data_IF_264858787255
#
_entry.id   IF_264858787255
#
_cell.length_a   1.000
_cell.length_b   1.000
_cell.length_c   1.000
_cell.angle_alpha   90.00
_cell.angle_beta   90.00
_cell.angle_gamma   90.00
#
_symmetry.space_group_name_H-M   'P 1'
#
loop_
_entity.id
_entity.type
_entity.pdbx_description
1 polymer ?
#
# COMPACT_ATOMS: atom_id res chain seq x y z
N UNK A 1 -27.14 -2.63 54.85
CA UNK A 1 -26.51 -2.85 53.41
C UNK A 1 -27.07 -1.66 52.74
N UNK A 2 -26.20 -0.55 52.34
CA UNK A 2 -26.37 0.81 51.60
C UNK A 2 -27.19 0.21 50.07
N UNK A 3 -28.40 0.66 50.21
CA UNK A 3 -28.97 0.63 48.53
C UNK A 3 -28.89 1.66 47.89
N UNK A 4 -28.52 1.44 46.60
CA UNK A 4 -28.41 2.36 45.79
C UNK A 4 -29.81 2.35 44.76
N UNK A 5 -30.34 3.70 44.41
CA UNK A 5 -31.85 3.57 43.73
C UNK A 5 -31.24 5.07 42.74
N UNK A 6 -32.40 4.87 41.77
CA UNK A 6 -31.79 5.41 40.35
C UNK A 6 -32.31 6.57 40.74
N UNK A 7 -31.23 7.57 40.34
CA UNK A 7 -31.03 9.08 40.76
C UNK A 7 -30.29 9.55 41.53
N UNK A 8 -29.58 8.31 42.47
CA UNK A 8 -28.37 8.69 42.96
C UNK A 8 -27.02 8.96 42.31
N UNK A 9 -26.08 9.63 42.80
CA UNK A 9 -24.62 10.24 42.51
C UNK A 9 -23.67 9.03 42.93
N UNK A 10 -22.92 8.73 42.13
CA UNK A 10 -22.26 7.53 42.34
C UNK A 10 -20.71 7.78 41.89
N UNK A 11 -19.67 7.20 42.46
CA UNK A 11 -18.30 6.65 42.06
C UNK A 11 -18.45 5.09 41.67
N UNK A 12 -17.00 5.00 41.01
CA UNK A 12 -17.12 3.28 40.41
C UNK A 12 -15.25 3.45 40.91
N UNK A 13 -15.32 2.19 42.23
CA UNK A 13 -14.34 2.18 42.82
C UNK A 13 -13.29 0.97 41.69
N UNK A 14 -11.64 1.64 41.27
CA UNK A 14 -11.17 0.82 40.42
C UNK A 14 -10.69 -0.64 41.16
N UNK A 15 -10.28 -1.50 40.32
CA UNK A 15 -9.75 -2.90 40.54
C UNK A 15 -8.22 -3.30 40.26
N UNK A 16 -7.94 -2.12 39.84
CA UNK A 16 -6.32 -2.43 39.61
C UNK A 16 -5.46 -1.31 40.34
N UNK A 17 -4.64 -1.36 41.60
CA UNK A 17 -3.56 -0.58 42.68
C UNK A 17 -2.30 -1.59 41.72
N UNK A 18 -1.38 -0.99 40.80
CA UNK A 18 -0.33 -1.45 40.52
C UNK A 18 0.84 -0.87 40.74
N UNK A 19 1.01 0.07 41.39
CA UNK A 19 1.67 0.85 42.37
C UNK A 19 1.31 2.01 43.37
N UNK A 20 1.99 1.96 44.13
CA UNK A 20 1.32 3.24 45.40
C UNK A 20 2.03 4.62 44.66
N UNK A 21 2.10 4.89 43.79
CA UNK A 21 2.84 6.00 42.99
C UNK A 21 2.30 6.65 41.69
N UNK A 22 0.84 6.37 41.80
CA UNK A 22 -0.33 6.38 40.42
C UNK A 22 -0.90 6.91 41.17
N UNK A 23 -1.27 8.76 41.21
CA UNK A 23 -2.11 9.24 41.33
C UNK A 23 -3.29 9.08 41.01
N UNK A 24 -4.44 8.97 41.37
CA UNK A 24 -5.62 8.75 40.87
C UNK A 24 -6.31 9.85 39.78
N UNK A 25 -6.27 9.08 38.76
CA UNK A 25 -6.76 10.03 37.82
C UNK A 25 -8.34 10.25 37.90
N UNK A 26 -8.33 11.48 37.84
CA UNK A 26 -9.82 11.58 38.63
C UNK A 26 -11.38 10.71 38.47
N UNK A 27 -12.25 10.32 39.28
CA UNK A 27 -13.16 9.71 39.26
C UNK A 27 -14.52 10.55 38.58
N UNK A 28 -15.35 10.06 37.27
CA UNK A 28 -16.33 10.72 36.48
C UNK A 28 -17.60 10.38 37.67
N UNK A 29 -18.12 11.70 38.01
CA UNK A 29 -19.47 11.61 38.87
C UNK A 29 -20.51 10.72 38.25
N UNK A 30 -21.19 9.93 38.47
CA UNK A 30 -21.72 9.20 37.38
C UNK A 30 -23.44 9.23 37.60
N UNK A 31 -24.44 9.22 37.46
CA UNK A 31 -25.83 8.80 37.66
C UNK A 31 -26.58 7.30 37.91
N UNK A 32 -27.15 6.96 38.34
CA UNK A 32 -27.81 5.73 38.66
C UNK A 32 -29.14 5.79 37.63
N UNK A 33 -29.70 5.00 36.60
CA UNK A 33 -30.64 5.24 35.86
C UNK A 33 -31.34 4.24 36.15
N UNK A 34 -30.91 2.57 36.07
CA UNK A 34 -31.76 1.57 36.88
C UNK A 34 -30.55 0.77 37.73
N UNK A 35 -31.48 -0.18 38.75
CA UNK A 35 -30.53 -1.21 39.47
C UNK A 35 -31.12 -2.59 39.23
N UNK A 36 -30.59 -3.70 38.71
CA UNK A 36 -31.18 -4.64 38.56
C UNK A 36 -31.40 -5.94 39.83
N UNK A 37 -32.74 -6.36 40.08
CA UNK A 37 -32.43 -7.41 41.19
C UNK A 37 -31.25 -8.33 41.57
N UNK A 38 -30.39 -8.57 40.52
CA UNK A 38 -28.58 -9.40 40.50
C UNK A 38 -27.82 -8.39 41.06
N UNK A 39 -27.57 -6.94 41.22
CA UNK A 39 -27.09 -6.02 41.73
C UNK A 39 -26.43 -5.85 40.80
N UNK A 40 -26.71 -5.06 40.04
CA UNK A 40 -25.81 -4.87 38.81
C UNK A 40 -26.66 -3.62 38.33
N UNK A 41 -26.34 -2.06 38.85
CA UNK A 41 -26.58 -0.46 38.38
C UNK A 41 -26.04 -0.65 37.06
N UNK A 42 -26.90 0.38 36.29
CA UNK A 42 -26.67 0.99 34.77
C UNK A 42 -26.58 2.58 35.39
N UNK A 43 -25.46 2.83 34.79
CA UNK A 43 -24.56 4.49 35.10
C UNK A 43 -24.89 5.31 34.06
N UNK A 44 -25.13 6.12 34.31
CA UNK A 44 -24.98 7.60 32.96
C UNK A 44 -24.01 8.46 33.81
N UNK A 45 -23.01 8.97 32.77
CA UNK A 45 -22.39 10.14 32.85
C UNK A 45 -23.03 11.54 32.05
N UNK A 46 -22.13 12.86 32.30
CA UNK A 46 -22.41 14.00 32.13
C UNK A 46 -22.62 13.98 30.61
N UNK A 47 -21.82 13.02 30.16
CA UNK A 47 -21.92 13.05 28.87
C UNK A 47 -22.63 11.80 28.08
N UNK A 48 -23.75 11.61 28.71
CA UNK A 48 -24.74 10.64 28.07
C UNK A 48 -24.09 9.15 27.58
N UNK A 49 -23.43 8.87 28.27
CA UNK A 49 -22.38 7.65 27.90
C UNK A 49 -22.96 6.93 29.05
N UNK A 50 -23.32 5.57 28.66
CA UNK A 50 -23.88 4.52 29.89
C UNK A 50 -22.79 3.63 30.03
N UNK A 51 -22.98 2.82 31.45
CA UNK A 51 -22.20 1.53 32.18
C UNK A 51 -22.80 0.70 32.60
N UNK A 52 -22.22 -0.37 32.99
CA UNK A 52 -22.62 -1.78 33.75
C UNK A 52 -22.04 -1.62 35.01
N UNK A 53 -22.51 -1.89 36.05
CA UNK A 53 -21.25 -2.44 37.44
C UNK A 53 -22.24 -2.54 38.56
N UNK A 54 -21.47 -3.35 39.00
CA UNK A 54 -22.09 -4.21 40.15
C UNK A 54 -21.99 -2.94 41.44
N UNK A 55 -23.50 -3.29 42.07
CA UNK A 55 -23.20 -2.10 43.24
C UNK A 55 -22.76 -2.37 43.97
N UNK A 56 -22.06 -3.48 44.39
CA UNK A 56 -20.59 -3.75 44.98
C UNK A 56 -19.17 -2.91 45.14
N UNK A 57 -19.39 -2.40 43.64
CA UNK A 57 -17.87 -1.56 43.16
C UNK A 57 -18.48 0.14 43.37
N UNK A 58 -19.56 0.62 43.78
CA UNK A 58 -20.17 1.69 43.75
C UNK A 58 -20.18 2.49 45.12
N UNK A 59 -19.46 3.79 45.19
CA UNK A 59 -19.42 4.67 46.44
C UNK A 59 -20.63 5.83 46.28
N UNK A 60 -21.05 6.25 47.27
CA UNK A 60 -21.83 7.65 47.07
C UNK A 60 -21.30 8.65 46.58
N UNK A 61 -21.81 10.03 45.88
CA UNK A 61 -21.03 10.86 45.38
C UNK A 61 -21.62 11.74 46.48
N UNK A 62 -21.33 13.02 47.26
CA UNK A 62 -21.89 13.41 48.35
C UNK A 62 -21.73 15.19 47.85
N UNK A 63 -21.49 15.29 46.27
CA UNK A 63 -21.31 16.58 45.90
C UNK A 63 -22.77 17.31 45.38
N UNK A 64 -23.05 18.19 46.31
CA UNK A 64 -24.23 19.25 46.72
C UNK A 64 -24.58 19.79 45.25
N UNK A 65 -24.31 20.72 44.23
CA UNK A 65 -23.74 21.18 43.40
C UNK A 65 -24.02 20.67 42.06
N UNK A 66 -24.62 18.81 41.32
CA UNK A 66 -24.40 18.67 40.74
C UNK A 66 -25.64 19.07 39.64
N UNK A 67 -25.24 19.70 38.39
CA UNK A 67 -26.00 19.77 37.63
C UNK A 67 -26.30 18.61 36.93
N UNK A 68 -27.99 18.15 36.72
CA UNK A 68 -28.55 16.71 36.42
C UNK A 68 -28.43 17.18 34.32
N UNK A 69 -28.00 18.02 33.75
CA UNK A 69 -28.30 18.21 32.47
C UNK A 69 -27.13 17.41 31.66
N UNK A 70 -27.60 16.51 31.04
CA UNK A 70 -26.96 15.64 29.91
C UNK A 70 -26.16 16.67 28.50
N UNK A 71 -25.19 17.03 28.62
CA UNK A 71 -24.48 17.65 27.50
C UNK A 71 -23.69 16.58 26.61
N UNK A 72 -24.20 16.15 25.46
CA UNK A 72 -23.97 15.43 24.36
C UNK A 72 -22.39 15.82 24.03
N UNK A 73 -22.22 17.28 23.49
CA UNK A 73 -20.93 17.99 23.45
C UNK A 73 -19.79 18.20 24.53
N UNK A 74 -19.81 17.33 25.94
CA UNK A 74 -18.78 17.15 27.02
C UNK A 74 -18.46 15.62 26.40
N UNK A 75 -18.90 14.83 25.40
CA UNK A 75 -18.41 13.44 25.45
C UNK A 75 -17.54 12.86 24.91
N UNK A 76 -16.23 12.60 25.88
CA UNK A 76 -15.16 13.13 25.28
C UNK A 76 -14.57 10.99 24.75
N UNK A 77 -14.85 10.81 23.60
CA UNK A 77 -14.84 9.60 22.83
C UNK A 77 -13.85 8.38 23.85
N UNK A 78 -14.07 7.53 23.70
CA UNK A 78 -12.91 6.58 24.67
C UNK A 78 -11.65 6.67 23.58
N UNK A 79 -10.27 6.53 23.96
CA UNK A 79 -9.01 6.97 23.36
C UNK A 79 -9.02 5.76 22.31
N UNK A 80 -9.75 5.03 22.72
CA UNK A 80 -9.44 3.25 21.89
C UNK A 80 -11.17 3.36 20.95
N UNK A 81 -11.91 4.11 21.20
CA UNK A 81 -12.97 4.37 20.17
C UNK A 81 -12.95 4.06 18.78
N UNK A 82 -13.28 3.29 18.06
CA UNK A 82 -12.88 2.18 17.13
C UNK A 82 -13.74 2.92 15.94
N UNK A 83 -13.25 2.89 14.66
CA UNK A 83 -14.29 3.23 13.54
C UNK A 83 -14.89 1.86 13.06
N UNK A 84 -16.08 2.03 13.03
CA UNK A 84 -17.13 0.87 12.62
C UNK A 84 -16.71 0.25 11.32
N UNK A 85 -16.48 0.56 10.21
CA UNK A 85 -15.79 0.28 9.02
C UNK A 85 -14.58 -0.53 9.15
N UNK A 86 -13.66 0.15 9.38
CA UNK A 86 -12.25 -0.53 9.24
C UNK A 86 -12.16 -1.27 10.71
N UNK A 87 -12.79 -0.94 12.09
CA UNK A 87 -12.98 -1.48 13.57
C UNK A 87 -11.30 -1.23 13.66
N UNK A 88 -10.60 -0.09 13.44
CA UNK A 88 -9.44 0.48 14.37
C UNK A 88 -9.39 1.91 14.80
N UNK A 89 -9.14 1.97 15.95
CA UNK A 89 -9.50 3.43 17.24
C UNK A 89 -8.01 4.76 16.79
N UNK A 90 -7.35 4.23 15.59
CA UNK A 90 -6.57 5.07 15.02
C UNK A 90 -6.78 6.22 14.01
N UNK A 91 -5.87 7.68 14.28
CA UNK A 91 -6.64 8.77 13.44
C UNK A 91 -7.42 9.60 14.03
N UNK A 92 -7.81 9.44 15.19
CA UNK A 92 -8.56 10.24 16.29
C UNK A 92 -9.13 11.88 15.56
N UNK A 93 -7.81 12.27 14.90
CA UNK A 93 -7.85 13.65 14.10
C UNK A 93 -8.81 13.61 12.98
N UNK A 94 -8.75 12.07 12.48
CA UNK A 94 -9.65 12.30 11.35
C UNK A 94 -10.93 11.56 11.13
N UNK A 95 -11.54 11.12 12.47
CA UNK A 95 -12.16 10.70 12.80
C UNK A 95 -14.21 11.32 12.95
N UNK A 96 -14.71 11.31 12.28
CA UNK A 96 -16.00 11.74 12.58
C UNK A 96 -17.03 11.16 13.35
N UNK A 97 -17.40 11.81 14.59
CA UNK A 97 -18.49 10.94 15.37
C UNK A 97 -19.71 10.93 15.38
N UNK A 98 -20.47 10.17 15.35
CA UNK A 98 -21.64 10.66 15.44
C UNK A 98 -22.49 11.46 16.19
N UNK A 99 -22.93 12.25 16.43
CA UNK A 99 -23.69 12.27 17.40
C UNK A 99 -24.62 12.72 18.55
N UNK A 100 -25.67 11.43 17.32
CA UNK A 100 -26.32 10.75 17.85
C UNK A 100 -26.09 9.35 18.72
N UNK A 101 -25.38 8.66 18.03
CA UNK A 101 -25.33 7.65 18.40
C UNK A 101 -23.28 7.19 19.32
N UNK A 102 -23.00 8.04 19.15
CA UNK A 102 -21.46 8.18 19.66
C UNK A 102 -20.68 6.52 18.69
N UNK A 103 -20.81 6.59 17.58
CA UNK A 103 -19.99 5.62 16.76
C UNK A 103 -18.54 6.54 16.14
N UNK A 104 -17.73 6.21 15.75
CA UNK A 104 -16.75 6.75 15.09
C UNK A 104 -16.74 6.14 13.63
N UNK A 105 -16.40 7.38 12.73
CA UNK A 105 -15.62 6.62 11.37
C UNK A 105 -14.84 7.58 10.70
N UNK A 106 -14.02 7.15 9.90
CA UNK A 106 -12.29 7.77 9.78
C UNK A 106 -13.45 8.50 8.24
N UNK A 107 -12.82 9.88 7.95
CA UNK A 107 -13.21 9.95 6.91
C UNK A 107 -13.08 9.67 5.79
N UNK A 108 -11.63 9.04 5.44
CA UNK A 108 -11.18 7.96 4.11
C UNK A 108 -12.06 6.94 4.63
N UNK A 109 -12.87 6.56 5.18
CA UNK A 109 -13.89 4.95 5.48
C UNK A 109 -15.21 6.06 5.05
N UNK A 110 -16.05 6.52 4.75
CA UNK A 110 -16.94 7.22 4.05
C UNK A 110 -17.11 6.90 2.76
N UNK A 111 -17.60 6.24 1.89
CA UNK A 111 -17.95 6.01 0.58
C UNK A 111 -19.59 6.47 0.23
N UNK A 112 -19.78 7.59 -1.03
CA UNK A 112 -18.28 7.94 -1.64
C UNK A 112 -17.10 8.96 -0.73
N UNK A 113 -16.03 8.86 -1.12
CA UNK A 113 -14.83 10.26 -0.10
C UNK A 113 -15.22 11.30 -0.82
N UNK A 114 -16.05 11.63 0.44
CA UNK A 114 -15.92 13.20 0.24
C UNK A 114 -15.03 14.15 -0.07
N UNK A 115 -14.70 14.29 -1.23
CA UNK A 115 -14.16 15.83 -1.09
C UNK A 115 -14.51 16.63 -0.57
N UNK A 116 -14.37 17.14 0.76
CA UNK A 116 -14.62 18.46 0.76
C UNK A 116 -14.76 19.63 0.05
N UNK A 117 -16.41 19.74 0.07
CA UNK A 117 -17.24 21.03 0.10
C UNK A 117 -18.06 20.90 1.78
N UNK A 118 -17.53 21.69 2.33
CA UNK A 118 -18.07 22.49 3.05
C UNK A 118 -19.16 23.07 2.69
N UNK A 119 -20.62 23.11 2.83
CA UNK A 119 -21.47 24.19 2.97
C UNK A 119 -22.09 24.06 4.79
N UNK A 120 -21.80 25.24 5.37
CA UNK A 120 -22.34 25.07 6.50
C UNK A 120 -23.97 24.91 6.83
N UNK A 121 -24.36 23.75 6.92
CA UNK A 121 -25.88 23.06 7.72
C UNK A 121 -26.29 22.15 6.85
N UNK A 122 -26.71 20.88 7.14
CA UNK A 122 -28.08 20.19 7.54
C UNK A 122 -28.64 19.35 6.49
N UNK A 123 -28.78 18.54 6.92
CA UNK A 123 -29.79 17.03 6.11
C UNK A 123 -28.92 16.04 5.73
N UNK A 124 -29.08 14.78 5.65
CA UNK A 124 -28.26 13.28 5.16
C UNK A 124 -29.78 12.95 3.64
N UNK A 125 -28.52 12.91 2.38
CA UNK A 125 -28.94 12.48 1.61
C UNK A 125 -29.88 11.29 1.15
N UNK A 126 -30.90 11.10 0.83
CA UNK A 126 -32.22 10.62 0.30
C UNK A 126 -31.72 10.45 -1.02
N UNK A 127 -31.75 9.48 -2.16
CA UNK A 127 -31.30 9.13 -2.99
C UNK A 127 -32.58 9.35 -4.17
N UNK A 128 -31.86 10.23 -5.37
CA UNK A 128 -33.26 9.21 -6.37
C UNK A 128 -32.41 9.69 -8.06
N UNK A 129 -33.31 8.94 -8.50
CA UNK A 129 -33.43 8.97 -9.84
C UNK A 129 -32.50 8.77 -11.22
N UNK A 130 -32.67 7.77 -11.99
CA UNK A 130 -32.62 7.98 -13.49
C UNK A 130 -32.09 9.80 -14.38
N UNK A 131 -31.32 8.93 -15.22
CA UNK A 131 -31.05 10.57 -16.61
C UNK A 131 -30.53 9.78 -17.58
N UNK A 132 -31.04 9.95 -18.74
CA UNK A 132 -31.17 10.18 -19.79
C UNK A 132 -30.10 10.40 -20.74
N UNK A 133 -30.14 10.42 -21.97
CA UNK A 133 -28.41 10.66 -22.62
C UNK A 133 -28.37 11.96 -23.53
N UNK A 134 -27.32 12.62 -23.78
CA UNK A 134 -26.69 13.49 -24.58
C UNK A 134 -26.76 14.72 -24.02
N UNK A 135 -26.02 15.59 -24.21
CA UNK A 135 -25.32 15.70 -25.84
C UNK A 135 -23.04 15.97 -25.99
N UNK A 136 -23.00 15.46 -27.07
CA UNK A 136 -21.88 15.37 -28.07
C UNK A 136 -20.91 16.51 -27.22
N UNK A 137 -21.13 17.48 -26.38
CA UNK A 137 -19.58 18.28 -26.47
C UNK A 137 -18.54 17.59 -25.49
N UNK A 138 -18.50 16.77 -24.87
CA UNK A 138 -17.51 16.02 -24.02
C UNK A 138 -16.67 15.18 -25.25
N UNK A 139 -17.01 15.15 -26.44
CA UNK A 139 -16.06 13.90 -27.40
C UNK A 139 -14.51 14.78 -27.62
N UNK A 140 -15.17 16.35 -28.10
CA UNK A 140 -14.38 17.28 -28.74
C UNK A 140 -13.40 17.30 -27.93
N UNK A 141 -12.78 17.35 -26.21
CA UNK A 141 -11.93 17.72 -24.95
C UNK A 141 -10.70 16.28 -25.16
N UNK A 142 -11.50 15.31 -25.40
CA UNK A 142 -10.76 14.06 -25.40
C UNK A 142 -9.94 13.69 -26.84
N UNK A 143 -10.44 14.24 -28.03
CA UNK A 143 -10.60 13.89 -29.33
C UNK A 143 -8.82 14.72 -29.66
N UNK A 144 -9.27 16.24 -29.30
CA UNK A 144 -7.61 16.99 -29.02
C UNK A 144 -6.51 16.81 -28.57
N UNK A 145 -7.18 16.42 -26.98
CA UNK A 145 -5.71 15.77 -26.74
C UNK A 145 -4.95 14.84 -27.33
N UNK A 146 -5.29 14.19 -28.16
CA UNK A 146 -4.52 13.07 -28.99
C UNK A 146 -3.84 13.45 -30.64
N UNK A 147 -4.35 14.53 -30.79
CA UNK A 147 -3.44 15.46 -31.92
C UNK A 147 -1.74 15.00 -31.39
N UNK A 148 -1.12 14.98 -32.74
CA UNK A 148 0.01 14.59 -32.46
C UNK A 148 1.04 12.96 -31.73
N UNK A 149 -0.27 12.15 -31.52
CA UNK A 149 0.02 11.33 -31.05
C UNK A 149 0.83 9.85 -31.68
N UNK A 150 2.23 9.71 -31.56
CA UNK A 150 2.67 8.15 -32.59
C UNK A 150 1.82 6.79 -32.44
N UNK A 151 1.47 6.42 -33.60
CA UNK A 151 1.17 5.14 -34.28
C UNK A 151 1.75 4.06 -34.79
N UNK A 152 1.55 2.98 -34.31
CA UNK A 152 2.18 1.82 -35.17
C UNK A 152 1.07 0.55 -36.27
N UNK A 153 1.01 0.58 -37.29
CA UNK A 153 -0.12 -0.15 -37.37
C UNK A 153 0.22 -1.26 -38.16
N UNK A 154 -0.12 -2.14 -37.81
CA UNK A 154 0.01 -3.66 -38.63
C UNK A 154 -1.07 -4.06 -39.95
N UNK A 155 -0.46 -4.38 -40.85
CA UNK A 155 -1.62 -4.64 -41.87
C UNK A 155 -0.71 -5.64 -42.66
N UNK A 156 -1.91 -7.01 -43.45
CA UNK A 156 -1.27 -7.91 -44.58
C UNK A 156 -1.27 -6.51 -45.87
N UNK A 157 -0.09 -6.64 -46.31
CA UNK A 157 0.03 -6.04 -47.64
C UNK A 157 -0.66 -7.12 -48.85
N UNK A 158 -1.48 -6.04 -49.69
CA UNK A 158 -2.53 -6.36 -50.24
C UNK A 158 -2.27 -7.37 -51.62
N UNK A 159 -0.61 -7.53 -52.13
CA UNK A 159 -0.42 -7.98 -52.98
C UNK A 159 0.65 -9.12 -52.40
N UNK A 160 1.06 -9.49 -51.43
CA UNK A 160 1.92 -10.45 -51.45
C UNK A 160 1.56 -11.15 -49.70
N UNK A 161 0.30 -10.44 -49.02
CA UNK A 161 -0.45 -11.19 -48.12
C UNK A 161 0.81 -11.38 -46.78
N UNK A 162 1.99 -10.68 -46.52
CA UNK A 162 3.17 -9.84 -45.84
C UNK A 162 2.70 -9.30 -45.04
N UNK A 163 2.98 -9.40 -43.59
CA UNK A 163 2.50 -8.21 -42.72
C UNK A 163 3.54 -7.43 -42.62
N UNK A 164 2.87 -6.37 -43.14
CA UNK A 164 3.75 -5.23 -42.82
C UNK A 164 3.30 -4.28 -41.76
N UNK A 165 4.57 -3.33 -41.07
CA UNK A 165 4.45 -2.73 -40.24
C UNK A 165 4.66 -0.95 -40.55
N UNK A 166 4.14 -0.35 -40.41
CA UNK A 166 4.23 1.44 -40.36
C UNK A 166 3.84 2.31 -39.23
N UNK A 167 4.75 3.06 -39.37
CA UNK A 167 4.85 4.14 -37.96
C UNK A 167 4.22 5.11 -38.70
N UNK A 168 3.56 6.15 -37.79
CA UNK A 168 3.26 7.31 -38.39
C UNK A 168 2.94 8.25 -37.24
N UNK A 169 2.28 9.55 -37.47
CA UNK A 169 1.66 10.02 -36.44
C UNK A 169 0.39 10.95 -37.11
N UNK A 170 -1.17 10.78 -35.87
CA UNK A 170 -1.98 10.70 -35.90
C UNK A 170 -2.63 12.72 -35.85
N UNK A 171 -3.02 13.35 -36.85
CA UNK A 171 -3.54 14.56 -36.18
C UNK A 171 -4.99 14.74 -36.32
N UNK A 172 -6.01 15.55 -35.43
CA UNK A 172 -6.97 15.89 -34.93
C UNK A 172 -7.68 16.86 -36.30
N UNK A 173 -8.36 16.37 -37.07
CA UNK A 173 -8.86 17.51 -38.51
C UNK A 173 -10.51 18.23 -38.20
N UNK A 174 -11.64 17.29 -37.78
CA UNK A 174 -12.45 17.82 -37.44
C UNK A 174 -13.56 17.18 -36.56
N UNK A 175 -15.04 17.55 -35.97
CA UNK A 175 -16.13 16.91 -35.67
C UNK A 175 -16.89 16.92 -36.28
N UNK A 176 -16.89 17.70 -37.49
CA UNK A 176 -18.01 18.34 -38.66
C UNK A 176 -18.65 16.70 -39.23
N UNK A 177 -17.61 15.53 -39.32
CA UNK A 177 -18.01 14.28 -40.22
C UNK A 177 -18.16 13.44 -39.18
N UNK A 178 -19.29 12.19 -39.57
CA UNK A 178 -19.81 11.04 -38.68
C UNK A 178 -18.30 9.97 -39.08
N UNK A 179 -17.71 9.53 -38.30
CA UNK A 179 -17.03 8.06 -38.41
C UNK A 179 -15.21 8.64 -38.25
N UNK A 180 -14.73 9.50 -39.23
CA UNK A 180 -13.08 9.20 -39.07
C UNK A 180 -13.02 11.12 -39.05
N UNK A 181 -12.13 10.68 -37.76
CA UNK A 181 -11.76 12.55 -37.35
C UNK A 181 -10.23 12.59 -37.73
N UNK A 182 -9.71 11.51 -37.57
CA UNK A 182 -8.36 11.45 -37.10
C UNK A 182 -7.20 11.56 -38.95
N UNK A 183 -6.44 12.10 -39.48
CA UNK A 183 -5.21 11.77 -40.48
C UNK A 183 -4.20 11.66 -39.62
N UNK A 184 -3.87 10.38 -40.35
CA UNK A 184 -2.59 9.85 -40.01
C UNK A 184 -1.42 10.00 -41.06
N UNK A 185 -0.14 10.85 -40.65
CA UNK A 185 0.98 10.85 -41.59
C UNK A 185 1.93 10.00 -41.52
N UNK A 186 2.15 8.55 -42.43
CA UNK A 186 3.37 7.72 -42.05
C UNK A 186 4.58 7.84 -42.38
N UNK A 187 5.66 7.53 -42.39
CA UNK A 187 7.36 7.92 -42.61
C UNK A 187 7.60 7.48 -43.58
N UNK A 188 6.54 6.75 -44.58
CA UNK A 188 6.79 6.71 -45.92
C UNK A 188 5.90 7.12 -46.43
N UNK A 189 5.48 8.69 -46.20
CA UNK A 189 5.08 9.70 -47.20
C UNK A 189 2.91 9.16 -47.34
N UNK A 190 2.95 8.16 -47.13
CA UNK A 190 1.28 7.66 -46.90
C UNK A 190 0.38 8.52 -45.65
N UNK A 191 -0.47 9.03 -46.17
CA UNK A 191 -1.53 9.95 -45.64
C UNK A 191 -3.29 9.06 -45.63
N UNK A 192 -3.93 8.68 -44.57
CA UNK A 192 -4.91 7.98 -44.25
C UNK A 192 -5.74 8.67 -43.34
N UNK A 193 -7.13 8.65 -43.33
CA UNK A 193 -8.01 8.84 -42.40
C UNK A 193 -8.38 7.61 -41.39
N UNK A 194 -8.66 8.26 -40.21
CA UNK A 194 -9.00 7.20 -39.07
C UNK A 194 -9.96 7.41 -38.21
N UNK A 195 -11.25 6.46 -37.50
CA UNK A 195 -11.49 6.48 -36.57
C UNK A 195 -10.91 6.77 -35.35
N UNK A 196 -11.72 7.42 -34.27
CA UNK A 196 -11.28 7.49 -32.86
C UNK A 196 -10.74 5.89 -32.51
N UNK A 197 -11.46 4.64 -32.08
CA UNK A 197 -11.58 3.48 -32.64
C UNK A 197 -10.10 2.58 -33.39
N UNK A 198 -9.90 3.34 -34.36
CA UNK A 198 -8.88 2.59 -34.99
C UNK A 198 -7.28 3.24 -34.40
N UNK A 199 -7.51 4.39 -34.28
CA UNK A 199 -6.49 5.33 -33.53
C UNK A 199 -6.01 4.79 -32.26
N UNK A 200 -7.18 4.68 -31.44
CA UNK A 200 -7.03 3.53 -30.15
C UNK A 200 -6.33 2.33 -29.96
N UNK A 201 -6.75 1.96 -31.39
CA UNK A 201 -6.08 0.53 -31.43
C UNK A 201 -4.59 0.35 -31.89
N UNK A 202 -3.82 1.71 -32.72
CA UNK A 202 -2.86 1.65 -33.34
C UNK A 202 -2.03 2.31 -32.45
N UNK A 203 -2.62 3.49 -31.31
CA UNK A 203 -1.57 3.84 -29.98
C UNK A 203 -0.33 3.16 -30.12
N UNK A 204 0.82 3.42 -30.26
CA UNK A 204 1.72 2.80 -29.93
C UNK A 204 1.53 2.80 -28.42
N UNK A 205 1.67 1.90 -27.76
CA UNK A 205 1.75 1.95 -26.11
C UNK A 205 3.25 2.70 -25.97
N UNK A 206 2.82 4.12 -25.68
CA UNK A 206 3.57 5.10 -25.03
C UNK A 206 5.32 4.47 -24.08
N UNK A 207 5.96 4.14 -25.12
CA UNK A 207 7.47 4.28 -24.30
C UNK A 207 7.57 5.80 -24.47
N UNK A 208 7.44 6.30 -22.99
CA UNK A 208 7.65 7.27 -22.48
C UNK A 208 8.94 7.71 -22.86
N UNK A 209 8.92 9.01 -24.05
CA UNK A 209 10.20 9.34 -24.14
C UNK A 209 10.31 9.84 -23.02
N UNK A 210 11.07 8.94 -21.85
CA UNK A 210 12.13 9.53 -20.88
C UNK A 210 12.63 10.72 -21.64
N UNK A 211 12.53 12.20 -21.24
CA UNK A 211 13.52 12.93 -20.92
C UNK A 211 14.37 12.12 -20.14
N UNK A 212 15.26 11.74 -20.40
CA UNK A 212 16.35 10.44 -20.14
C UNK A 212 16.99 11.42 -19.17
N UNK A 213 16.74 11.57 -18.18
CA UNK A 213 18.18 11.97 -16.81
C UNK A 213 18.36 10.51 -17.10
N UNK A 214 18.97 9.87 -17.45
CA UNK A 214 20.63 9.04 -17.50
C UNK A 214 20.88 9.15 -16.46
N UNK A 215 20.21 8.44 -15.45
CA UNK A 215 20.31 8.16 -13.73
C UNK A 215 21.52 7.34 -14.27
N UNK A 216 22.78 8.30 -13.22
CA UNK A 216 24.13 7.67 -13.71
C UNK A 216 23.72 6.15 -13.01
N UNK A 217 25.19 5.05 -13.58
CA UNK A 217 25.30 4.20 -13.70
C UNK A 217 26.05 4.14 -11.99
N UNK A 218 25.24 3.30 -11.51
CA UNK A 218 25.79 2.70 -10.02
C UNK A 218 27.41 1.85 -10.10
N UNK A 219 27.62 1.99 -8.81
CA UNK A 219 29.22 1.62 -8.99
C UNK A 219 28.66 0.19 -8.76
N UNK A 220 29.70 -0.43 -9.51
CA UNK A 220 29.41 -2.25 -8.99
C UNK A 220 29.60 -2.64 -7.82
N UNK A 221 30.25 -2.14 -6.77
CA UNK A 221 30.92 -2.89 -5.45
C UNK A 221 29.85 -0.96 -4.66
N UNK A 222 29.65 -1.46 -3.85
CA UNK A 222 29.45 -0.33 -2.38
C UNK A 222 29.79 -0.76 -1.32
N UNK A 223 30.22 0.06 -0.49
CA UNK A 223 31.02 -0.56 1.22
C UNK A 223 29.91 -0.12 1.58
N UNK A 224 29.25 -1.25 2.47
CA UNK A 224 28.10 -1.34 2.77
C UNK A 224 28.57 -1.35 4.42
N UNK A 225 29.51 -1.63 5.07
CA UNK A 225 30.31 -1.91 6.12
C UNK A 225 30.13 -0.72 7.01
N UNK A 226 29.95 0.45 6.72
CA UNK A 226 29.98 1.72 7.26
C UNK A 226 28.79 2.36 7.03
N UNK A 227 28.08 2.96 7.88
CA UNK A 227 26.92 4.27 8.05
C UNK A 227 26.85 4.92 6.95
N UNK A 228 27.93 5.84 6.72
CA UNK A 228 28.11 6.22 5.68
C UNK A 228 28.59 5.68 4.35
N UNK A 229 29.03 5.06 3.94
CA UNK A 229 28.89 4.45 3.05
C UNK A 229 27.49 3.11 2.43
N UNK A 230 26.35 3.54 3.88
CA UNK A 230 25.19 2.89 3.20
C UNK A 230 24.08 4.41 3.20
N UNK A 231 24.74 4.92 3.52
CA UNK A 231 24.30 6.23 3.32
C UNK A 231 24.67 7.08 1.69
N UNK A 232 25.92 6.83 1.60
CA UNK A 232 26.63 6.71 0.02
C UNK A 232 25.39 5.97 -1.23
N UNK A 233 25.60 5.03 -1.02
CA UNK A 233 24.93 3.51 -1.31
C UNK A 233 23.26 4.10 -2.14
N UNK A 234 22.59 4.78 -0.69
CA UNK A 234 20.90 5.13 -0.97
C UNK A 234 21.02 6.29 -1.72
N UNK A 235 21.92 6.87 -1.48
CA UNK A 235 21.97 8.96 -2.25
C UNK A 235 21.09 8.93 -3.50
N UNK A 236 21.59 8.13 -4.46
CA UNK A 236 21.17 7.97 -5.47
C UNK A 236 19.62 6.97 -5.87
N UNK A 237 19.16 5.82 -5.38
CA UNK A 237 18.02 5.09 -5.59
C UNK A 237 17.24 5.65 -4.46
N UNK A 238 17.74 6.87 -3.56
CA UNK A 238 16.69 7.34 -2.31
C UNK A 238 17.22 8.71 -1.81
N UNK A 239 16.94 9.67 -2.94
CA UNK A 239 17.67 11.01 -3.03
C UNK A 239 17.12 11.63 -1.88
N UNK A 240 17.63 11.89 -0.89
CA UNK A 240 17.28 12.89 0.37
C UNK A 240 16.92 12.02 1.32
N UNK A 241 18.14 10.09 1.41
CA UNK A 241 17.77 9.68 2.39
C UNK A 241 17.81 10.10 3.88
N UNK A 242 16.26 10.00 4.39
CA UNK A 242 16.33 10.92 5.84
C UNK A 242 16.44 9.92 6.96
N UNK A 243 17.33 9.02 6.36
CA UNK A 243 17.47 7.48 8.28
C UNK A 243 18.27 8.54 8.52
N UNK A 244 17.92 7.84 9.95
CA UNK A 244 18.90 8.61 11.38
C UNK A 244 20.23 7.48 11.29
N UNK A 245 21.47 8.44 12.08
CA UNK A 245 22.64 7.27 11.68
C UNK A 245 22.69 5.88 12.77
N UNK A 246 21.45 5.98 13.87
CA UNK A 246 21.33 4.77 14.35
C UNK A 246 20.55 3.53 13.47
N UNK A 247 19.75 4.42 12.46
CA UNK A 247 18.98 3.19 11.37
C UNK A 247 20.28 2.96 10.81
N UNK A 248 20.89 3.44 10.08
CA UNK A 248 22.56 3.42 8.87
C UNK A 248 23.13 2.65 9.72
N UNK A 249 23.82 2.79 10.91
CA UNK A 249 24.75 1.80 11.76
C UNK A 249 24.16 0.26 11.83
N UNK A 250 22.89 0.31 12.21
CA UNK A 250 22.07 -1.27 12.04
C UNK A 250 21.97 -1.94 10.81
N UNK A 251 21.45 -1.00 9.85
CA UNK A 251 21.83 -1.59 8.36
C UNK A 251 23.18 -2.11 8.23
N UNK A 252 23.84 -1.60 8.25
CA UNK A 252 25.40 -1.81 8.27
C UNK A 252 25.85 -2.82 8.70
N UNK A 253 25.77 -3.19 10.15
CA UNK A 253 25.92 -4.35 10.96
C UNK A 253 25.31 -5.61 10.79
N UNK A 254 24.39 -5.67 9.71
CA UNK A 254 23.24 -6.54 9.17
C UNK A 254 23.81 -7.10 7.81
N UNK A 255 24.64 -6.28 7.00
CA UNK A 255 24.72 -6.98 5.25
C UNK A 255 25.54 -7.73 6.01
N UNK A 256 25.57 -8.51 4.71
CA UNK A 256 26.95 -9.60 4.47
C UNK A 256 28.24 -9.38 4.89
N UNK A 257 28.79 -10.15 6.12
CA UNK A 257 30.10 -9.61 6.65
C UNK A 257 30.20 -8.56 7.63
N UNK A 258 29.14 -7.83 8.05
CA UNK A 258 28.89 -7.36 8.76
C UNK A 258 28.62 -8.05 10.28
N UNK A 259 28.92 -7.72 11.48
CA UNK A 259 29.46 -7.93 12.77
C UNK A 259 28.01 -8.59 13.30
N UNK A 260 26.97 -8.26 12.85
CA UNK A 260 25.37 -8.93 13.28
C UNK A 260 24.92 -9.63 11.91
N UNK A 261 25.43 -10.31 11.03
CA UNK A 261 24.83 -10.67 9.55
C UNK A 261 24.48 -12.33 9.55
N UNK A 262 25.31 -12.45 10.52
CA UNK A 262 25.02 -14.11 11.09
C UNK A 262 23.75 -14.35 12.48
N UNK A 263 22.73 -14.97 12.27
CA UNK A 263 22.22 -15.68 13.44
C UNK A 263 23.24 -16.76 14.17
N UNK A 264 22.12 -16.91 15.39
CA UNK A 264 22.76 -17.37 16.71
C UNK A 264 23.39 -19.00 16.01
N UNK A 265 22.77 -19.44 14.94
CA UNK A 265 23.14 -20.42 14.15
C UNK A 265 24.57 -20.61 13.68
N UNK A 266 24.70 -19.12 13.12
CA UNK A 266 26.52 -19.12 12.38
C UNK A 266 25.77 -19.00 11.04
N UNK A 267 24.46 -18.65 10.71
CA UNK A 267 24.40 -18.48 9.23
C UNK A 267 23.28 -17.34 8.88
N UNK A 268 23.60 -16.66 7.91
CA UNK A 268 22.71 -15.60 7.54
C UNK A 268 21.16 -15.97 7.48
N UNK A 269 20.67 -14.79 7.53
CA UNK A 269 18.90 -14.87 7.62
C UNK A 269 18.49 -15.31 6.34
N UNK A 270 17.40 -16.49 7.16
CA UNK A 270 16.29 -16.84 6.22
C UNK A 270 15.09 -16.83 6.43
N UNK A 271 14.40 -16.11 5.76
CA UNK A 271 12.98 -15.94 5.76
C UNK A 271 11.54 -17.05 5.49
N UNK A 272 11.39 -17.60 6.16
CA UNK A 272 10.51 -18.60 5.52
C UNK A 272 9.52 -18.02 5.03
N UNK A 273 8.68 -18.47 3.53
CA UNK A 273 7.72 -18.17 2.83
C UNK A 273 7.06 -19.20 3.15
N UNK A 274 5.77 -19.50 3.19
CA UNK A 274 5.02 -20.48 2.70
C UNK A 274 4.35 -20.48 0.92
N UNK A 275 3.86 -21.42 0.12
CA UNK A 275 3.26 -21.37 -1.17
C UNK A 275 1.81 -20.57 -0.73
N UNK A 276 1.16 -20.85 0.15
CA UNK A 276 -0.28 -19.53 0.12
C UNK A 276 0.03 -18.28 0.60
N UNK A 277 1.27 -17.89 1.00
CA UNK A 277 1.85 -16.76 0.89
C UNK A 277 2.29 -15.94 -0.51
N UNK A 278 2.43 -16.83 -1.31
CA UNK A 278 2.62 -16.56 -2.25
C UNK A 278 1.76 -15.93 -3.70
N UNK A 279 0.71 -17.38 -3.40
CA UNK A 279 -0.46 -17.57 -4.44
C UNK A 279 -1.47 -15.99 -4.38
N UNK A 280 -1.55 -15.39 -3.46
CA UNK A 280 -1.83 -14.32 -3.41
C UNK A 280 -1.05 -12.96 -4.57
N UNK A 281 -0.25 -13.01 -4.14
CA UNK A 281 0.56 -12.18 -5.39
C UNK A 281 0.62 -12.94 -6.90
N UNK A 282 0.31 -13.90 -7.46
CA UNK A 282 0.35 -14.42 -8.45
C UNK A 282 -0.89 -14.32 -8.87
N UNK A 283 -2.13 -14.29 -8.18
CA UNK A 283 -3.56 -13.83 -8.56
C UNK A 283 -3.74 -12.26 -8.67
N UNK A 284 -3.15 -11.31 -8.09
CA UNK A 284 -3.22 -9.89 -8.12
C UNK A 284 -2.12 -9.24 -9.19
N UNK A 285 -1.23 -9.98 -9.45
CA UNK A 285 -0.13 -9.64 -10.48
C UNK A 285 0.03 -10.53 -11.84
N UNK A 286 -0.38 -9.79 -13.02
CA UNK A 286 0.02 -10.55 -13.90
C UNK A 286 1.54 -11.16 -14.42
N UNK A 287 2.01 -11.83 -14.03
CA UNK A 287 3.45 -12.76 -14.68
C UNK A 287 3.49 -13.18 -15.95
N UNK A 288 2.29 -13.28 -16.94
CA UNK A 288 1.96 -14.03 -17.73
C UNK A 288 2.83 -13.66 -19.25
N UNK A 289 3.46 -12.53 -18.70
CA UNK A 289 4.56 -11.97 -19.67
C UNK A 289 5.65 -11.95 -19.57
N UNK A 290 5.95 -11.76 -18.47
CA UNK A 290 7.43 -12.33 -18.26
C UNK A 290 8.00 -13.40 -18.49
N UNK A 291 9.01 -13.09 -18.98
CA UNK A 291 10.20 -14.27 -20.01
C UNK A 291 11.18 -15.27 -18.62
N UNK A 292 11.32 -14.52 -17.95
CA UNK A 292 11.99 -14.63 -16.40
C UNK A 292 11.86 -14.10 -15.21
N UNK A 293 11.57 -14.63 -14.28
CA UNK A 293 11.67 -13.53 -12.70
C UNK A 293 13.23 -13.92 -12.07
N UNK A 294 14.29 -12.90 -11.40
CA UNK A 294 14.91 -13.04 -10.86
C UNK A 294 14.53 -13.23 -9.33
N UNK A 295 14.98 -13.99 -8.52
CA UNK A 295 14.74 -14.24 -7.44
C UNK A 295 16.12 -14.22 -6.53
N UNK A 296 17.05 -13.13 -6.07
CA UNK A 296 17.89 -12.58 -5.14
C UNK A 296 17.99 -13.33 -3.99
N UNK A 297 17.19 -13.74 -3.53
CA UNK A 297 17.32 -14.16 -1.58
C UNK A 297 16.30 -15.73 -1.81
N UNK A 298 17.16 -16.76 -2.66
CA UNK A 298 16.31 -18.53 -2.84
C UNK A 298 15.66 -18.82 -1.56
N UNK A 299 16.49 -18.98 -0.44
CA UNK A 299 16.64 -19.46 0.55
C UNK A 299 15.88 -20.99 0.88
N UNK A 300 14.73 -21.02 1.25
CA UNK A 300 14.08 -22.49 1.24
C UNK A 300 13.89 -22.75 -0.36
N UNK A 301 13.81 -22.02 -1.29
CA UNK A 301 13.47 -22.23 -2.78
C UNK A 301 11.89 -22.15 -2.87
N UNK A 302 10.74 -21.64 -1.83
CA UNK A 302 9.50 -21.63 -1.73
C UNK A 302 9.08 -20.92 -3.10
N UNK A 303 10.00 -19.39 -2.78
CA UNK A 303 8.78 -18.71 -4.01
C UNK A 303 9.48 -18.88 -5.47
N UNK A 304 10.42 -19.68 -5.76
CA UNK A 304 11.16 -19.86 -6.83
C UNK A 304 9.69 -21.52 -7.10
N UNK A 305 9.74 -22.48 -6.47
CA UNK A 305 9.38 -23.45 -6.93
C UNK A 305 7.61 -23.24 -7.00
N UNK A 306 6.77 -22.30 -6.30
CA UNK A 306 5.48 -21.86 -6.72
C UNK A 306 5.74 -21.12 -8.54
N UNK A 307 6.55 -20.25 -8.39
CA UNK A 307 6.83 -19.54 -9.95
C UNK A 307 6.85 -20.45 -10.79
N UNK A 308 7.96 -21.17 -10.54
CA UNK A 308 8.13 -22.56 -11.39
C UNK A 308 6.65 -23.50 -11.71
N UNK A 309 6.01 -23.72 -10.72
CA UNK A 309 4.69 -23.98 -10.97
C UNK A 309 3.63 -23.61 -11.32
N UNK A 310 3.69 -22.19 -11.95
CA UNK A 310 3.01 -21.71 -12.64
C UNK A 310 3.57 -21.03 -13.48
N UNK A 311 4.56 -21.76 -14.29
CA UNK A 311 5.42 -21.49 -15.70
C UNK A 311 6.07 -20.70 -15.93
N UNK A 312 6.85 -20.10 -15.10
CA UNK A 312 8.05 -18.70 -14.91
C UNK A 312 9.52 -19.45 -15.20
N UNK A 313 10.04 -19.00 -15.57
CA UNK A 313 11.61 -19.46 -15.32
C UNK A 313 12.00 -18.53 -14.45
N UNK A 314 12.42 -19.04 -13.54
CA UNK A 314 13.46 -18.28 -12.44
C UNK A 314 14.73 -18.12 -12.57
N UNK A 315 15.86 -16.70 -12.03
CA UNK A 315 16.79 -16.71 -12.16
C UNK A 315 17.05 -17.06 -10.54
N UNK A 316 18.16 -17.54 -10.20
CA UNK A 316 18.25 -18.10 -8.44
C UNK A 316 19.53 -17.33 -7.93
N UNK A 317 19.35 -16.60 -7.09
CA UNK A 317 20.43 -16.19 -6.31
C UNK A 317 21.02 -16.60 -5.20
N UNK A 318 21.73 -16.94 -4.19
CA UNK A 318 21.72 -16.91 -2.60
C UNK A 318 23.11 -16.64 -1.96
N UNK A 319 23.51 -15.51 -1.18
CA UNK A 319 24.27 -15.52 -0.48
C UNK A 319 24.93 -16.87 0.16
N UNK A 320 24.35 -17.40 1.14
CA UNK A 320 24.19 -18.52 1.59
C UNK A 320 24.53 -19.97 0.31
N UNK A 321 25.92 -20.76 0.08
CA UNK A 321 26.09 -21.67 -0.71
C UNK A 321 25.27 -22.83 -0.70
N UNK A 322 24.56 -23.25 1.04
CA UNK A 322 23.66 -23.73 0.74
C UNK A 322 22.48 -23.89 0.51
N UNK A 323 22.13 -23.30 0.21
CA UNK A 323 20.51 -23.19 -0.83
C UNK A 323 21.16 -23.53 -2.14
N UNK A 324 20.02 -23.65 -2.77
CA UNK A 324 19.59 -24.26 -4.13
C UNK A 324 20.13 -22.61 -4.95
N UNK A 325 20.86 -22.63 -5.66
CA UNK A 325 20.84 -21.28 -6.32
C UNK A 325 21.64 -21.33 -7.63
N UNK A 326 21.63 -20.55 -8.87
CA UNK A 326 22.73 -20.57 -9.91
C UNK A 326 23.15 -19.25 -9.69
N UNK A 327 23.75 -18.77 -9.34
CA UNK A 327 24.33 -17.73 -8.75
C UNK A 327 25.09 -17.37 -6.37
N UNK A 328 25.88 -17.41 -6.45
CA UNK A 328 26.13 -17.01 -4.58
C UNK A 328 26.81 -15.65 -4.76
N UNK A 329 25.67 -14.57 -5.02
CA UNK A 329 26.33 -13.25 -5.16
C UNK A 329 25.74 -12.37 -3.50
N UNK A 330 26.67 -11.95 -3.69
CA UNK A 330 25.93 -10.43 -2.18
C UNK A 330 24.56 -9.87 -3.04
N UNK A 331 23.39 -9.90 -3.02
CA UNK A 331 22.53 -8.97 -3.39
C UNK A 331 22.01 -7.61 -3.27
N UNK A 332 22.75 -7.53 -2.39
CA UNK A 332 23.21 -5.87 -1.59
C UNK A 332 24.11 -5.18 -2.70
N UNK A 333 24.88 -5.69 -3.30
CA UNK A 333 25.55 -5.27 -4.63
C UNK A 333 24.94 -4.62 -5.79
N UNK A 334 25.56 -3.62 -6.75
CA UNK A 334 24.64 -3.64 -8.24
C UNK A 334 24.93 -4.25 -9.31
N UNK A 335 26.42 -4.52 -8.80
CA UNK A 335 27.22 -5.50 -9.83
C UNK A 335 26.83 -6.54 -9.83
N UNK A 336 25.67 -7.21 -9.23
CA UNK A 336 25.04 -8.86 -9.46
C UNK A 336 23.89 -8.33 -10.79
N UNK A 337 23.19 -7.37 -10.49
CA UNK A 337 21.99 -7.07 -11.15
C UNK A 337 22.67 -6.75 -12.44
N UNK A 338 23.62 -5.75 -12.60
CA UNK A 338 24.53 -5.13 -13.87
C UNK A 338 25.11 -6.30 -14.40
N UNK A 339 25.39 -7.18 -14.10
CA UNK A 339 25.82 -8.58 -14.56
C UNK A 339 24.62 -9.68 -15.22
N UNK A 340 23.75 -9.85 -14.54
CA UNK A 340 22.41 -10.41 -14.72
C UNK A 340 22.07 -9.89 -16.07
N UNK A 341 21.83 -8.52 -15.66
CA UNK A 341 21.19 -7.50 -17.28
C UNK A 341 22.23 -7.68 -18.35
N UNK A 342 23.41 -8.15 -18.33
CA UNK A 342 24.20 -8.37 -19.57
C UNK A 342 24.00 -9.88 -20.22
N UNK A 343 24.23 -11.08 -18.86
CA UNK A 343 23.97 -12.05 -19.39
C UNK A 343 22.24 -12.94 -19.71
N UNK A 344 21.50 -12.25 -19.04
CA UNK A 344 19.85 -12.74 -18.73
C UNK A 344 18.70 -11.30 -18.85
N UNK A 345 17.92 -11.51 -19.66
CA UNK A 345 16.92 -10.45 -19.02
C UNK A 345 15.52 -11.03 -18.49
N UNK A 346 15.77 -10.33 -17.40
CA UNK A 346 14.31 -10.47 -16.75
C UNK A 346 13.44 -9.19 -16.35
N UNK A 347 12.22 -9.53 -16.29
CA UNK A 347 11.41 -8.48 -16.03
C UNK A 347 10.37 -8.28 -14.95
N UNK A 348 10.67 -9.11 -13.66
CA UNK A 348 10.53 -9.09 -12.29
C UNK A 348 11.31 -9.21 -11.02
N UNK A 349 11.57 -9.25 -10.33
CA UNK A 349 12.34 -9.23 -9.03
C UNK A 349 11.22 -9.82 -8.12
N UNK A 350 10.90 -10.81 -7.74
CA UNK A 350 10.12 -11.20 -6.76
C UNK A 350 10.86 -12.04 -5.54
N UNK A 351 11.36 -11.76 -4.32
CA UNK A 351 11.63 -12.21 -3.12
C UNK A 351 11.34 -12.08 -1.74
N UNK A 352 11.40 -13.42 -0.90
CA UNK A 352 12.00 -12.59 0.53
C UNK A 352 12.59 -12.26 1.13
N UNK A 353 13.61 -10.80 0.65
CA UNK A 353 14.78 -10.48 1.24
C UNK A 353 15.15 -10.81 3.15
N UNK A 354 16.01 -10.69 3.19
CA UNK A 354 16.08 -10.65 4.84
C UNK A 354 15.51 -9.20 5.52
N UNK A 355 14.74 -9.15 6.62
CA UNK A 355 13.85 -7.95 6.72
C UNK A 355 15.07 -7.29 7.80
N UNK A 356 16.11 -7.47 8.03
CA UNK A 356 16.76 -6.35 8.47
C UNK A 356 17.34 -5.33 7.18
N UNK A 357 17.63 -5.67 6.15
CA UNK A 357 18.24 -5.29 4.98
C UNK A 357 17.27 -4.66 3.56
N UNK A 358 16.41 -4.35 4.17
CA UNK A 358 14.95 -4.44 2.84
C UNK A 358 14.92 -3.07 2.68
N UNK A 359 16.16 -2.07 3.85
CA UNK A 359 16.34 -0.39 3.76
C UNK A 359 16.82 -0.63 2.71
N UNK A 360 17.86 -1.31 2.08
CA UNK A 360 18.73 -1.10 1.17
C UNK A 360 18.62 -2.29 -0.19
N UNK A 361 17.70 -3.53 0.38
CA UNK A 361 17.28 -4.23 -0.59
C UNK A 361 16.35 -3.99 -1.94
N UNK A 362 15.18 -2.67 -1.31
CA UNK A 362 14.27 -2.54 -2.22
C UNK A 362 14.57 -1.24 -3.00
N UNK A 363 15.18 -0.45 -2.33
CA UNK A 363 15.69 0.84 -3.72
C UNK A 363 16.44 0.53 -4.35
N UNK A 364 17.65 -0.54 -4.55
CA UNK A 364 18.49 -1.26 -4.99
C UNK A 364 17.24 -1.88 -6.56
N UNK A 365 16.61 -2.81 -5.70
CA UNK A 365 15.64 -4.05 -6.96
C UNK A 365 14.99 -2.73 -7.65
N UNK A 366 13.86 -1.53 -7.07
CA UNK A 366 13.48 -0.75 -7.72
C UNK A 366 14.16 0.08 -9.04
N UNK A 367 15.85 -0.35 -9.29
CA UNK A 367 16.69 0.71 -10.06
C UNK A 367 16.57 -0.72 -10.96
N UNK A 368 16.51 -2.05 -10.96
CA UNK A 368 17.10 -2.82 -11.73
C UNK A 368 16.08 -4.07 -12.63
N UNK A 369 14.93 -3.78 -11.91
CA UNK A 369 13.67 -4.46 -12.51
C UNK A 369 12.28 -3.52 -12.66
N UNK A 370 11.25 -3.96 -14.02
CA UNK A 370 10.30 -3.28 -14.31
C UNK A 370 9.55 -3.45 -13.47
N UNK A 371 9.38 -4.64 -12.61
CA UNK A 371 7.90 -4.78 -11.73
C UNK A 371 9.36 -5.31 -10.20
N UNK A 372 9.00 -5.14 -9.34
CA UNK A 372 9.81 -5.59 -7.91
C UNK A 372 8.52 -5.95 -6.67
N UNK A 373 8.31 -7.49 -6.32
CA UNK A 373 7.50 -7.87 -5.20
C UNK A 373 7.74 -8.11 -4.28
N UNK A 374 8.25 -7.59 -3.21
CA UNK A 374 9.05 -8.01 -2.19
C UNK A 374 7.72 -8.72 -0.83
N UNK A 375 8.40 -9.64 -0.10
CA UNK A 375 7.80 -10.00 0.80
C UNK A 375 8.55 -9.40 2.44
N UNK A 376 7.52 -8.40 2.51
CA UNK A 376 7.85 -7.45 3.97
C UNK A 376 7.10 -8.03 5.39
N UNK A 377 7.35 -8.00 6.07
CA UNK A 377 6.56 -7.62 7.19
C UNK A 377 5.75 -6.48 7.51
N UNK A 378 4.30 -6.46 7.93
CA UNK A 378 3.80 -5.17 7.76
C UNK A 378 4.33 -3.77 8.58
N UNK A 379 5.14 -3.98 9.53
CA UNK A 379 5.55 -2.89 10.12
C UNK A 379 6.84 -2.06 9.48
N UNK A 380 7.06 -2.72 7.84
CA UNK A 380 8.12 -1.98 6.96
C UNK A 380 7.31 -0.69 6.14
N UNK A 381 6.07 -1.00 6.14
CA UNK A 381 5.57 -0.34 5.40
C UNK A 381 4.49 0.82 6.80
N UNK A 382 3.54 0.26 7.65
CA UNK A 382 2.79 1.31 8.25
C UNK A 382 4.08 1.78 9.42
N UNK A 383 5.07 1.32 10.01
CA UNK A 383 5.92 1.71 10.75
C UNK A 383 7.23 2.02 10.32
N UNK A 384 7.48 3.19 9.44
CA UNK A 384 8.76 3.24 8.26
C UNK A 384 9.34 4.36 8.93
N UNK A 385 10.41 4.27 9.49
CA UNK A 385 11.51 5.82 9.63
C UNK A 385 11.49 6.66 8.54
N UNK A 386 11.05 8.20 9.18
CA UNK A 386 11.16 9.63 7.85
C UNK A 386 11.73 8.77 6.95
N UNK A 387 12.55 8.85 6.25
CA UNK A 387 13.56 8.92 5.22
C UNK A 387 12.99 7.50 4.49
N UNK A 388 12.78 6.35 4.52
CA UNK A 388 11.87 5.24 4.65
C UNK A 388 10.44 5.62 4.26
N UNK A 389 9.71 6.67 4.94
CA UNK A 389 8.19 7.03 4.71
C UNK A 389 8.10 7.68 3.26
N UNK A 390 8.84 9.11 3.57
CA UNK A 390 9.07 9.49 2.29
C UNK A 390 9.47 8.92 0.87
N UNK A 391 10.37 7.77 0.78
CA UNK A 391 10.40 7.02 -0.49
C UNK A 391 9.28 6.52 -0.63
N UNK A 392 8.74 5.76 0.11
CA UNK A 392 7.28 5.07 -0.23
C UNK A 392 6.48 5.64 -0.75
N UNK A 393 5.69 7.14 0.27
CA UNK A 393 5.23 7.65 -0.03
C UNK A 393 5.60 8.51 -1.40
N UNK A 394 6.84 8.87 -2.29
CA UNK A 394 6.98 9.38 -3.51
C UNK A 394 6.47 8.20 -4.55
N UNK A 395 6.98 7.08 -4.31
CA UNK A 395 6.45 5.86 -5.21
C UNK A 395 5.03 5.73 -5.01
N UNK A 396 4.30 6.16 -4.35
CA UNK A 396 2.33 6.00 -4.11
C UNK A 396 2.17 6.80 -4.56
N UNK A 397 2.89 8.42 -4.72
CA UNK A 397 1.94 10.09 -5.06
C UNK A 397 2.18 9.07 -6.52
N UNK A 398 3.67 8.47 -7.32
CA UNK A 398 3.38 8.57 -8.80
C UNK A 398 2.82 7.65 -8.94
N UNK A 399 1.81 6.57 -7.87
CA UNK A 399 1.26 5.31 -8.75
C UNK A 399 2.00 4.10 -9.45
N UNK A 400 3.03 4.18 -8.84
CA UNK A 400 3.95 3.13 -8.88
C UNK A 400 3.90 1.61 -7.80
N UNK A 401 2.93 2.23 -6.58
CA UNK A 401 2.66 0.57 -5.55
C UNK A 401 1.64 0.11 -5.57
N UNK A 402 1.66 -0.92 -5.03
CA UNK A 402 0.45 -1.71 -4.44
C UNK A 402 1.12 -2.57 -2.96
N UNK A 403 0.17 -2.77 -1.92
CA UNK A 403 0.21 -3.40 -1.06
C UNK A 403 -0.99 -4.51 -1.17
N UNK A 404 -0.06 -5.65 -1.25
CA UNK A 404 -1.57 -7.22 -1.38
C UNK A 404 -0.91 -7.76 -0.08
N UNK A 405 -2.13 -7.74 0.48
CA UNK A 405 -2.37 -7.48 2.31
C UNK A 405 -3.71 -9.34 2.81
N UNK A 406 -3.51 -9.56 4.10
CA UNK A 406 -4.80 -10.71 3.87
C UNK A 406 -3.66 -12.08 3.52
N UNK A 407 -2.33 -12.30 4.05
CA UNK A 407 -1.64 -13.25 3.59
C UNK A 407 -1.76 -13.77 4.95
N UNK A 408 -1.93 -15.14 4.66
CA UNK A 408 -2.17 -16.55 6.04
C UNK A 408 -1.11 -16.24 6.80
N UNK A 409 -0.71 -16.44 8.20
CA UNK A 409 0.36 -16.64 9.51
C UNK A 409 1.20 -17.35 8.91
N UNK A 410 2.25 -16.67 8.17
CA UNK A 410 3.92 -17.54 8.52
C UNK A 410 4.47 -18.09 9.11
N UNK A 411 5.53 -19.22 9.26
CA UNK A 411 5.71 -19.93 10.27
C UNK A 411 6.73 -18.94 11.39
N UNK A 412 6.68 -17.80 11.36
CA UNK A 412 7.59 -17.21 11.43
C UNK A 412 7.15 -15.68 12.57
N UNK A 413 6.06 -16.18 12.48
CA UNK A 413 4.59 -15.61 13.09
C UNK A 413 4.42 -13.87 12.76
N UNK A 414 5.27 -13.20 11.97
CA UNK A 414 5.08 -11.39 11.91
C UNK A 414 3.84 -11.83 10.46
N UNK A 415 2.79 -10.91 10.90
CA UNK A 415 2.26 -10.40 9.35
C UNK A 415 2.76 -9.99 8.63
N UNK A 416 2.74 -10.49 7.01
CA UNK A 416 3.80 -10.05 6.09
C UNK A 416 2.25 -10.04 5.31
N UNK A 417 3.04 -8.73 4.06
CA UNK A 417 2.57 -8.53 2.96
C UNK A 417 3.47 -8.51 1.73
N UNK A 418 3.06 -8.83 0.48
CA UNK A 418 3.43 -8.23 -0.58
C UNK A 418 3.58 -6.55 -0.55
N UNK A 419 4.92 -5.98 -0.84
CA UNK A 419 5.20 -4.78 -1.32
C UNK A 419 5.50 -4.73 -2.87
N UNK A 420 4.61 -4.14 -3.90
CA UNK A 420 4.79 -4.41 -4.81
C UNK A 420 5.11 -3.09 -5.76
N UNK A 421 6.26 -3.04 -6.04
CA UNK A 421 6.69 -1.80 -6.95
C UNK A 421 6.56 -1.63 -8.66
N UNK A 422 6.35 -0.94 -8.80
CA UNK A 422 6.07 -1.08 -10.77
C UNK A 422 7.04 0.55 -11.03
N UNK A 423 7.36 -0.13 -12.07
CA UNK A 423 8.49 1.18 -12.92
C UNK A 423 7.98 2.54 -13.43
N UNK A 424 6.58 1.82 -13.79
CA UNK A 424 5.00 3.00 -14.55
C UNK A 424 3.95 2.60 -13.75
N UNK A 425 3.28 3.68 -13.78
CA UNK A 425 1.99 4.42 -13.12
C UNK A 425 1.28 2.80 -13.97
N UNK A 426 1.43 3.04 -15.50
CA UNK A 426 0.71 2.53 -16.85
C UNK A 426 1.10 1.15 -16.93
N UNK A 427 2.18 0.88 -16.02
CA UNK A 427 2.78 -0.43 -15.91
C UNK A 427 1.48 -1.65 -14.73
N UNK A 428 1.87 -0.72 -13.31
CA UNK A 428 0.87 -1.13 -12.41
C UNK A 428 -0.38 -1.34 -13.13
N UNK A 429 -1.17 -0.16 -14.15
CA UNK A 429 -2.76 -0.22 -14.16
C UNK A 429 -3.16 -1.54 -15.37
N UNK A 430 -1.64 -1.92 -15.92
CA UNK A 430 -1.60 -3.30 -17.12
C UNK A 430 -1.56 -4.36 -16.09
N UNK A 431 -0.69 -4.28 -15.52
CA UNK A 431 -0.60 -5.93 -14.85
C UNK A 431 -1.21 -6.14 -13.50
N UNK A 432 -1.54 -5.03 -12.41
CA UNK A 432 -2.30 -5.39 -11.53
C UNK A 432 -4.04 -5.49 -11.80
N UNK A 433 -4.10 -7.02 -11.43
CA UNK A 433 -5.75 -7.13 -11.28
C UNK A 433 -5.88 -6.95 -9.78
N UNK A 434 -7.67 -5.98 -9.96
CA UNK A 434 -8.26 -6.14 -8.65
C UNK A 434 -9.14 -7.00 -8.17
N UNK A 435 -8.86 -7.60 -6.99
CA UNK A 435 -9.98 -8.74 -6.37
C UNK A 435 -11.63 -8.36 -6.42
N UNK A 436 -11.62 -9.28 -7.40
CA UNK A 436 -13.28 -9.71 -7.40
C UNK A 436 -13.95 -10.59 -6.07
N UNK A 437 -13.80 -11.19 -5.83
CA UNK A 437 -14.20 -11.89 -4.68
C UNK A 437 -14.42 -11.79 -2.94
N UNK A 438 -15.24 -11.51 -2.07
CA UNK A 438 -14.83 -11.22 -0.87
C UNK A 438 -13.67 -11.51 0.05
N UNK A 439 -13.11 -13.37 -0.63
CA UNK A 439 -11.73 -13.93 0.11
C UNK A 439 -10.47 -13.72 -0.58
N UNK A 440 -10.42 -12.49 -1.78
CA UNK A 440 -9.66 -12.21 -2.37
C UNK A 440 -8.66 -11.73 -1.28
N UNK A 441 -7.09 -11.29 -1.54
CA UNK A 441 -6.13 -10.60 -0.69
C UNK A 441 -6.72 -9.05 -1.37
N UNK A 442 -6.43 -8.44 0.01
CA UNK A 442 -6.49 -7.08 -0.23
C UNK A 442 -5.87 -6.04 -1.11
N UNK A 443 -6.28 -5.61 -1.86
CA UNK A 443 -4.81 -4.81 -2.61
C UNK A 443 -5.43 -2.99 -2.69
N UNK A 444 -4.11 -2.82 -2.21
CA UNK A 444 -4.22 -0.95 -1.76
C UNK A 444 -3.17 -0.40 -2.57
#
# INVERSE_FOLDING_TARGET
>A
MERFEPGDYVYVLQRNRVSTLQLPTLEHVLRVVSVTPEGVATLVGRCGTTSKESVSNLAFCHLSNIDPIIDPRVAIPAADLACERCGFPNHEDKMLLCDGCGTGWHLYCLQPRYRLYLPARGSAPVAPLRASPQPISRLASGAAKRSASSIERRFPDPLTLARREQRGVVRFRSTELPGEVFEATYEGGGTELLSLRQVKAALCPVRPVLLSQVLPALPERWDLSTAAGVRLALAHPMPGCGLSEAHLNRLALRVPGGRSSLQASGEPECVATLPEEVEPLLRCVDFSRCTAVFEPWNGTGVISRVLQAHGLRVLRNDVNPRHEADWHADALQPGLYQHLQRVQSYQAIIASPWFAVLGIALPLAVRYAPVVAFHVPGHFVTNAPPGRRLYLAALALAGRVSLILGLPRGPSGPRCLWLVVFELAALRARLLRLPVAPEDPWVL
#
